data_IF_331256324443
#
_entry.id   IF_331256324443
#
_cell.length_a   1.000
_cell.length_b   1.000
_cell.length_c   1.000
_cell.angle_alpha   90.00
_cell.angle_beta   90.00
_cell.angle_gamma   90.00
#
_symmetry.space_group_name_H-M   'P 1'
#
loop_
_entity.id
_entity.type
_entity.pdbx_description
1 polymer ?
#
# COMPACT_ATOMS: atom_id res chain seq x y z
N UNK A 1 23.94 5.99 -0.26
CA UNK A 1 23.94 6.89 -2.25
C UNK A 1 24.50 6.30 -3.22
N UNK A 2 25.67 5.08 -2.80
CA UNK A 2 25.91 4.03 -3.93
C UNK A 2 25.31 3.10 -4.19
N UNK A 3 24.62 2.49 -2.95
CA UNK A 3 23.27 1.62 -3.20
C UNK A 3 22.27 2.11 -4.03
N UNK A 4 22.34 2.68 -4.19
CA UNK A 4 20.81 2.82 -5.00
C UNK A 4 21.31 3.36 -6.28
N UNK A 5 22.08 3.92 -6.43
CA UNK A 5 22.88 4.28 -7.27
C UNK A 5 23.27 3.20 -8.33
N UNK A 6 24.09 2.19 -7.57
CA UNK A 6 24.18 0.80 -8.12
C UNK A 6 22.93 -0.34 -8.37
N UNK A 7 21.66 -0.21 -7.44
CA UNK A 7 20.64 -0.87 -7.74
C UNK A 7 19.62 -0.06 -8.73
N UNK A 8 19.59 1.31 -9.28
CA UNK A 8 18.71 1.51 -10.76
C UNK A 8 19.77 1.31 -11.93
N UNK A 9 21.32 1.14 -11.44
CA UNK A 9 22.11 0.69 -12.87
C UNK A 9 21.63 -0.64 -13.38
N UNK A 10 21.06 -1.48 -12.34
CA UNK A 10 20.77 -2.47 -12.69
C UNK A 10 19.71 -2.79 -13.81
N UNK A 11 19.95 -3.63 -15.27
CA UNK A 11 19.00 -3.60 -15.59
C UNK A 11 17.35 -3.83 -15.47
N UNK A 12 16.42 -3.31 -16.20
CA UNK A 12 15.03 -2.96 -16.00
C UNK A 12 14.91 -3.05 -14.39
N UNK A 13 15.29 -2.14 -13.86
CA UNK A 13 15.43 -1.89 -12.15
C UNK A 13 14.60 -0.49 -12.16
N UNK A 14 14.79 0.13 -12.95
CA UNK A 14 14.41 1.65 -13.15
C UNK A 14 13.05 1.59 -14.05
N UNK A 15 12.82 0.88 -15.18
CA UNK A 15 11.36 0.61 -15.96
C UNK A 15 10.86 -0.09 -15.17
N UNK A 16 10.96 -1.12 -14.21
CA UNK A 16 9.83 -1.67 -13.83
C UNK A 16 9.56 -0.92 -12.62
N UNK A 17 9.83 -0.13 -11.92
CA UNK A 17 9.44 0.59 -10.78
C UNK A 17 9.02 2.02 -11.14
N UNK A 18 9.54 2.55 -12.35
CA UNK A 18 8.58 3.46 -13.20
C UNK A 18 6.99 2.58 -13.37
N UNK A 19 7.29 1.86 -14.23
CA UNK A 19 6.22 1.37 -14.72
C UNK A 19 5.21 0.82 -13.39
N UNK A 20 5.63 0.10 -12.75
CA UNK A 20 4.70 -0.27 -11.75
C UNK A 20 4.08 1.14 -10.88
N UNK A 21 4.68 1.92 -10.71
CA UNK A 21 4.32 3.45 -10.21
C UNK A 21 2.85 3.72 -11.03
N UNK A 22 3.22 3.89 -12.09
CA UNK A 22 2.14 4.48 -13.26
C UNK A 22 1.28 3.57 -13.00
N UNK A 23 1.26 2.24 -13.31
CA UNK A 23 0.21 1.20 -13.13
C UNK A 23 -0.90 1.15 -11.93
N UNK A 24 -0.12 1.79 -10.73
CA UNK A 24 -0.93 2.09 -9.49
C UNK A 24 -1.39 3.03 -9.14
N UNK A 25 -0.80 4.11 -9.85
CA UNK A 25 -1.45 5.61 -9.64
C UNK A 25 -2.91 5.78 -9.37
N UNK A 26 -3.69 5.03 -10.22
CA UNK A 26 -5.00 5.34 -9.87
C UNK A 26 -5.48 4.77 -8.73
N UNK A 27 -4.87 3.59 -7.73
CA UNK A 27 -5.26 3.79 -6.30
C UNK A 27 -4.80 4.92 -5.24
N UNK A 28 -4.59 6.02 -5.71
CA UNK A 28 -4.17 7.11 -5.06
C UNK A 28 -4.89 8.33 -5.47
N UNK A 29 -5.74 7.99 -6.39
CA UNK A 29 -6.60 9.13 -7.16
C UNK A 29 -8.40 8.51 -6.93
N UNK A 30 -8.41 7.48 -7.00
CA UNK A 30 -9.82 6.69 -7.37
C UNK A 30 -10.63 6.86 -6.18
N UNK A 31 -10.55 6.99 -4.90
CA UNK A 31 -11.28 7.19 -3.62
C UNK A 31 -11.10 8.40 -3.54
N UNK A 32 -10.98 9.09 -3.43
CA UNK A 32 -11.54 10.70 -3.66
C UNK A 32 -12.12 10.80 -5.19
N UNK A 33 -11.84 10.85 -6.21
CA UNK A 33 -12.81 10.94 -7.17
C UNK A 33 -13.67 10.11 -7.61
N UNK A 34 -14.10 9.18 -6.49
CA UNK A 34 -15.35 8.54 -6.49
C UNK A 34 -16.34 9.28 -5.51
N UNK A 35 -15.55 9.58 -4.82
CA UNK A 35 -16.90 10.25 -3.22
C UNK A 35 -16.83 11.64 -4.20
N UNK A 36 -16.32 12.64 -4.77
CA UNK A 36 -16.47 13.95 -5.32
C UNK A 36 -17.35 13.20 -6.49
N UNK A 37 -17.23 12.54 -7.43
CA UNK A 37 -18.53 12.38 -8.40
C UNK A 37 -19.98 11.92 -7.80
N UNK A 38 -19.71 10.79 -7.47
CA UNK A 38 -21.09 10.62 -6.53
C UNK A 38 -21.56 11.39 -5.17
N UNK A 39 -20.99 12.05 -4.74
CA UNK A 39 -21.56 13.50 -3.75
C UNK A 39 -22.08 14.11 -4.53
N UNK A 40 -21.24 14.47 -5.82
CA UNK A 40 -22.08 15.90 -6.58
C UNK A 40 -23.15 15.31 -7.52
N UNK A 41 -23.34 14.16 -7.60
CA UNK A 41 -24.90 13.43 -8.37
C UNK A 41 -26.04 13.39 -7.69
N UNK A 42 -25.37 12.91 -6.54
CA UNK A 42 -26.69 12.56 -5.29
C UNK A 42 -26.67 13.71 -4.20
N UNK A 43 -26.07 14.44 -3.98
CA UNK A 43 -25.91 15.62 -3.25
C UNK A 43 -25.70 14.99 -1.57
N UNK A 44 -24.87 13.78 -1.70
CA UNK A 44 -25.27 12.49 -0.60
C UNK A 44 -23.57 12.13 -0.63
N UNK A 45 -22.56 12.28 0.85
CA UNK A 45 -21.88 11.55 1.08
C UNK A 45 -21.62 10.50 1.61
N UNK A 46 -22.75 10.43 2.31
CA UNK A 46 -23.48 8.72 2.64
C UNK A 46 -23.64 7.65 1.58
N UNK A 47 -24.55 8.12 0.13
CA UNK A 47 -24.18 7.80 -1.19
C UNK A 47 -22.71 7.14 -1.73
N UNK A 48 -21.95 8.62 -1.29
CA UNK A 48 -20.63 8.05 -2.05
C UNK A 48 -19.65 7.07 -0.79
N UNK A 49 -20.00 7.43 0.46
CA UNK A 49 -19.14 6.39 1.36
C UNK A 49 -19.64 5.46 1.17
N UNK A 50 -21.01 4.70 0.97
CA UNK A 50 -21.59 3.18 0.40
C UNK A 50 -20.75 2.89 -0.75
N UNK A 51 -20.35 3.80 -1.48
CA UNK A 51 -19.67 2.97 -2.93
C UNK A 51 -18.31 2.81 -2.60
N UNK A 52 -17.79 3.91 -1.71
CA UNK A 52 -16.34 3.47 -1.16
C UNK A 52 -16.32 2.24 -0.36
N UNK A 53 -17.56 1.96 0.06
CA UNK A 53 -17.08 1.00 0.97
C UNK A 53 -17.06 -0.39 0.53
N UNK A 54 -18.03 -0.48 -0.37
CA UNK A 54 -18.55 -1.71 -1.64
C UNK A 54 -17.19 -1.69 -2.60
N UNK A 55 -16.17 -0.72 -3.25
CA UNK A 55 -15.22 -0.90 -3.59
C UNK A 55 -13.65 -1.68 -2.71
N UNK A 56 -13.79 -1.34 -1.86
CA UNK A 56 -12.96 -1.78 -0.56
C UNK A 56 -12.78 -3.13 -0.41
N UNK A 57 -14.52 -2.96 0.25
CA UNK A 57 -14.39 -4.62 0.46
C UNK A 57 -13.98 -5.65 -0.75
N UNK A 58 -14.38 -5.17 -1.96
CA UNK A 58 -13.81 -5.84 -3.58
C UNK A 58 -12.39 -5.90 -3.55
N UNK A 59 -11.58 -4.67 -3.26
CA UNK A 59 -10.38 -4.70 -3.27
C UNK A 59 -10.02 -5.66 -2.02
N UNK A 60 -10.49 -6.20 -0.70
CA UNK A 60 -9.62 -6.50 0.55
C UNK A 60 -10.28 -8.31 -0.01
N UNK A 61 -11.04 -8.29 -0.42
CA UNK A 61 -11.69 -9.96 -0.95
C UNK A 61 -10.30 -10.02 -2.29
N UNK A 62 -10.07 -9.38 -3.03
CA UNK A 62 -9.56 -9.81 -4.96
C UNK A 62 -7.89 -9.57 -4.01
N UNK A 63 -7.71 -8.57 -3.14
CA UNK A 63 -6.25 -9.01 -3.22
C UNK A 63 -5.50 -10.65 -2.79
N UNK A 64 -5.46 -11.26 -2.44
CA UNK A 64 -5.00 -12.61 -2.12
C UNK A 64 -5.39 -13.87 -3.36
N UNK A 65 -6.96 -13.59 -3.98
CA UNK A 65 -7.19 -14.49 -4.68
C UNK A 65 -6.78 -13.90 -6.19
N UNK A 66 -6.59 -13.14 -6.86
CA UNK A 66 -6.23 -12.66 -7.70
C UNK A 66 -4.84 -12.47 -7.88
N UNK A 67 -4.00 -12.60 -6.56
CA UNK A 67 -2.28 -12.60 -6.24
C UNK A 67 -2.22 -14.32 -6.70
N UNK A 68 -3.08 -15.43 -6.26
CA UNK A 68 -2.67 -16.90 -6.29
C UNK A 68 -3.36 -16.63 -7.79
N UNK A 69 -4.33 -16.28 -7.95
CA UNK A 69 -4.35 -16.67 -10.12
C UNK A 69 -3.21 -16.55 -10.82
N UNK A 70 -2.62 -15.43 -10.69
CA UNK A 70 -1.38 -14.98 -10.61
C UNK A 70 -0.32 -16.77 -11.22
N UNK A 71 -0.31 -17.28 -9.70
CA UNK A 71 0.32 -18.73 -9.99
C UNK A 71 -0.29 -19.57 -10.84
N UNK A 72 -1.49 -19.48 -11.48
CA UNK A 72 -2.43 -20.75 -11.89
C UNK A 72 -2.53 -20.46 -13.40
N UNK A 73 -2.44 -19.17 -13.82
CA UNK A 73 -3.07 -18.31 -15.09
C UNK A 73 -1.92 -17.42 -15.62
N UNK A 74 -0.59 -17.55 -14.63
CA UNK A 74 0.39 -16.84 -14.89
C UNK A 74 0.27 -15.20 -15.01
N UNK A 75 0.71 -14.24 -14.98
CA UNK A 75 0.85 -12.91 -14.29
C UNK A 75 0.25 -11.74 -15.59
N UNK A 76 0.63 -12.13 -16.70
CA UNK A 76 -0.05 -11.26 -17.89
C UNK A 76 -1.44 -11.68 -17.92
N UNK A 77 -1.50 -12.71 -17.84
CA UNK A 77 -3.17 -13.09 -18.07
C UNK A 77 -4.19 -12.44 -17.22
N UNK A 78 -3.72 -12.49 -15.68
CA UNK A 78 -4.64 -12.01 -14.91
C UNK A 78 -4.60 -10.59 -14.47
N UNK A 79 -3.15 -10.00 -14.84
CA UNK A 79 -2.99 -8.51 -14.76
C UNK A 79 -4.01 -7.76 -16.20
N UNK A 80 -3.93 -8.57 -17.49
CA UNK A 80 -4.97 -7.98 -18.34
C UNK A 80 -6.45 -8.31 -17.97
N UNK A 81 -6.32 -9.42 -17.37
CA UNK A 81 -8.00 -9.62 -17.08
C UNK A 81 -8.50 -8.55 -16.48
N UNK A 82 -7.71 -8.20 -15.15
CA UNK A 82 -8.05 -7.25 -13.90
C UNK A 82 -8.25 -6.24 -14.62
N UNK A 83 -7.53 -5.83 -15.23
CA UNK A 83 -7.08 -4.01 -15.40
C UNK A 83 -8.46 -4.29 -16.36
N UNK A 84 -8.38 -4.46 -17.18
CA UNK A 84 -9.51 -4.63 -18.42
C UNK A 84 -10.61 -4.63 -17.50
N UNK A 85 -11.10 -5.10 -16.85
CA UNK A 85 -12.37 -5.24 -15.99
C UNK A 85 -12.88 -4.01 -15.03
N UNK A 86 -11.50 -3.62 -14.50
CA UNK A 86 -11.58 -2.56 -13.78
C UNK A 86 -11.83 -1.50 -14.38
N UNK A 87 -11.08 -1.35 -15.51
CA UNK A 87 -11.19 0.26 -16.37
C UNK A 87 -12.81 0.34 -16.75
N UNK A 88 -13.05 -0.91 -17.45
CA UNK A 88 -14.88 -0.84 -17.88
C UNK A 88 -15.65 -0.39 -16.49
N UNK A 89 -15.32 -0.48 -15.65
CA UNK A 89 -15.94 -0.68 -14.03
C UNK A 89 -15.55 0.79 -13.80
N UNK A 90 -14.43 1.04 -13.79
CA UNK A 90 -14.31 2.57 -13.31
C UNK A 90 -14.65 3.55 -14.46
N UNK A 91 -14.70 3.44 -15.63
CA UNK A 91 -15.51 4.17 -17.04
C UNK A 91 -16.89 4.69 -16.64
N UNK A 92 -17.40 3.34 -16.34
CA UNK A 92 -18.83 3.01 -15.89
C UNK A 92 -19.44 4.18 -14.91
N UNK A 93 -18.75 3.94 -13.62
CA UNK A 93 -18.93 5.18 -12.50
C UNK A 93 -19.12 6.38 -13.28
N UNK A 94 -17.69 6.75 -13.75
CA UNK A 94 -17.39 7.75 -14.15
C UNK A 94 -18.49 8.61 -15.52
N UNK A 95 -19.56 7.72 -15.98
CA UNK A 95 -20.43 7.67 -17.25
C UNK A 95 -21.79 7.83 -16.42
N UNK A 96 -21.64 7.52 -15.47
CA UNK A 96 -23.26 7.63 -14.10
C UNK A 96 -23.32 9.17 -14.12
N UNK A 97 -24.77 9.71 -13.74
CA UNK A 97 -25.44 10.55 -14.05
C UNK A 97 -26.74 10.48 -12.53
N UNK A 98 -27.55 11.31 -12.84
CA UNK A 98 -28.19 11.64 -11.68
C UNK A 98 -29.43 10.11 -11.90
N UNK A 99 -29.86 9.68 -13.20
CA UNK A 99 -30.82 8.53 -13.53
C UNK A 99 -30.28 7.40 -12.47
N UNK A 100 -28.66 7.23 -12.35
CA UNK A 100 -28.11 5.92 -12.03
C UNK A 100 -28.58 6.46 -10.87
N UNK A 101 -29.20 4.81 -9.75
CA UNK A 101 -29.01 5.02 -8.53
C UNK A 101 -27.92 4.28 -7.69
N UNK A 102 -28.08 4.64 -6.28
CA UNK A 102 -26.65 4.37 -5.78
C UNK A 102 -26.24 2.41 -5.93
N UNK A 103 -27.43 2.13 -5.75
CA UNK A 103 -27.00 0.39 -5.82
C UNK A 103 -26.13 0.05 -6.90
N UNK A 104 -26.51 0.57 -7.95
CA UNK A 104 -25.85 0.43 -9.61
C UNK A 104 -24.15 1.14 -9.11
N UNK A 105 -23.88 2.58 -8.82
CA UNK A 105 -22.48 3.17 -8.71
C UNK A 105 -21.68 2.08 -7.28
N UNK A 106 -22.50 1.34 -6.29
CA UNK A 106 -21.47 -0.01 -5.48
C UNK A 106 -21.58 -1.06 -6.05
N UNK A 107 -22.12 -1.49 -6.52
CA UNK A 107 -21.94 -2.59 -7.96
C UNK A 107 -20.80 -2.57 -8.78
N UNK A 108 -20.90 -1.58 -8.92
CA UNK A 108 -20.01 -0.69 -10.18
C UNK A 108 -18.14 -0.53 -9.45
N UNK A 109 -18.54 -0.07 -7.90
CA UNK A 109 -17.68 -0.10 -6.92
C UNK A 109 -17.04 -1.31 -6.54
N UNK A 110 -18.03 -2.13 -6.34
CA UNK A 110 -17.55 -3.36 -5.76
C UNK A 110 -16.87 -4.19 -6.88
N UNK A 111 -17.06 -4.07 -8.13
CA UNK A 111 -16.45 -4.77 -9.59
C UNK A 111 -15.28 -4.06 -9.46
N UNK A 112 -14.78 -2.45 -9.60
CA UNK A 112 -13.59 -1.98 -9.74
C UNK A 112 -13.00 -2.82 -8.56
N UNK A 113 -13.44 -2.83 -7.46
CA UNK A 113 -12.28 -3.48 -6.12
C UNK A 113 -11.95 -4.75 -6.46
N UNK A 114 -13.00 -5.61 -6.72
CA UNK A 114 -12.68 -7.65 -7.34
C UNK A 114 -12.08 -7.72 -8.59
N UNK A 115 -12.28 -6.34 -8.87
CA UNK A 115 -11.37 -6.63 -10.94
C UNK A 115 -9.76 -5.36 -10.14
N UNK A 116 -9.40 -5.15 -8.56
CA UNK A 116 -8.28 -4.29 -8.54
C UNK A 116 -7.07 -5.03 -9.45
N UNK A 117 -6.18 -4.48 -9.87
CA UNK A 117 -5.01 -5.48 -10.88
C UNK A 117 -3.95 -5.73 -9.38
N UNK A 118 -3.80 -6.77 -9.69
CA UNK A 118 -2.54 -7.13 -8.22
C UNK A 118 -1.24 -6.71 -8.94
N UNK A 119 -1.21 -5.63 -9.20
CA UNK A 119 0.38 -4.84 -9.67
C UNK A 119 1.39 -4.85 -8.41
N UNK A 120 1.03 -4.83 -7.55
CA UNK A 120 1.60 -4.69 -5.87
C UNK A 120 2.50 -6.01 -5.88
N UNK A 121 1.55 -7.20 -5.97
CA UNK A 121 1.90 -8.34 -5.13
C UNK A 121 2.92 -8.88 -6.20
N UNK A 122 2.85 -8.89 -8.05
CA UNK A 122 2.93 -9.03 -8.85
C UNK A 122 4.74 -8.51 -8.83
N UNK A 123 4.69 -6.99 -9.27
CA UNK A 123 6.02 -6.61 -8.72
C UNK A 123 7.04 -6.99 -7.73
N UNK A 124 6.37 -7.22 -6.52
CA UNK A 124 7.13 -7.38 -5.07
C UNK A 124 7.20 -8.89 -5.69
N UNK A 125 6.84 -9.88 -5.90
CA UNK A 125 7.43 -11.43 -6.81
C UNK A 125 8.13 -11.28 -7.60
N UNK A 126 8.23 -10.60 -8.03
CA UNK A 126 9.71 -10.66 -9.53
C UNK A 126 10.53 -9.89 -8.89
N UNK A 127 10.71 -9.26 -7.76
CA UNK A 127 12.14 -8.47 -7.25
C UNK A 127 13.10 -9.55 -6.87
N UNK A 128 13.08 -10.19 -6.56
CA UNK A 128 14.31 -11.40 -5.91
C UNK A 128 14.97 -12.42 -7.30
N UNK A 129 14.00 -11.93 -8.36
CA UNK A 129 14.54 -12.29 -9.13
C UNK A 129 14.96 -11.77 -10.59
N UNK A 130 15.52 -10.09 -10.12
CA UNK A 130 15.93 -9.09 -11.00
C UNK A 130 17.07 -8.84 -10.44
N UNK A 131 17.45 -9.02 -8.70
CA UNK A 131 18.63 -7.99 -8.40
C UNK A 131 19.27 -9.30 -7.27
N UNK A 132 19.97 -9.01 -6.65
CA UNK A 132 21.56 -9.82 -5.66
C UNK A 132 20.62 -9.83 -4.39
N UNK A 133 21.05 -10.69 -3.45
CA UNK A 133 20.67 -10.48 -1.90
C UNK A 133 20.55 -9.78 -1.44
N UNK A 134 21.49 -8.64 -1.62
CA UNK A 134 22.59 -7.34 -1.16
C UNK A 134 21.55 -6.58 -1.34
N UNK A 135 20.64 -6.14 -2.54
CA UNK A 135 20.27 -5.27 -3.49
C UNK A 135 18.66 -5.43 -3.12
N UNK A 136 18.17 -6.88 -2.49
CA UNK A 136 16.84 -6.61 -2.76
C UNK A 136 16.01 -5.90 -1.12
N UNK A 137 16.76 -6.08 -0.23
CA UNK A 137 16.39 -5.05 0.82
C UNK A 137 16.26 -3.58 0.67
N UNK A 138 17.53 -3.00 -0.26
CA UNK A 138 16.87 -1.49 -0.59
C UNK A 138 16.24 -1.33 -1.60
N UNK A 139 16.14 -2.78 -2.56
CA UNK A 139 14.55 -2.13 -3.64
C UNK A 139 13.36 -2.59 -2.89
N UNK A 140 13.41 -3.20 -2.01
CA UNK A 140 11.86 -2.95 -1.50
C UNK A 140 11.77 -1.64 -0.93
N UNK A 141 12.73 -1.45 -0.26
CA UNK A 141 12.55 0.10 0.10
C UNK A 141 12.40 1.67 -0.74
N UNK A 142 13.15 0.93 -1.69
CA UNK A 142 13.36 1.98 -2.88
C UNK A 142 11.21 2.18 -3.78
N UNK A 143 10.92 0.89 -3.22
CA UNK A 143 9.59 0.56 -3.63
C UNK A 143 8.33 1.51 -2.60
N UNK A 144 8.77 1.10 -1.37
CA UNK A 144 8.11 1.61 -0.26
C UNK A 144 7.96 3.09 -0.50
N UNK A 145 8.83 3.51 -0.37
CA UNK A 145 9.20 5.37 -0.91
C UNK A 145 8.59 5.78 -2.13
N UNK A 146 8.98 5.37 -3.08
CA UNK A 146 8.55 5.67 -4.35
C UNK A 146 6.71 5.56 -4.33
N UNK A 147 6.50 4.70 -3.46
CA UNK A 147 4.95 4.95 -3.60
C UNK A 147 4.11 6.00 -2.75
N UNK A 148 5.08 6.27 -1.70
CA UNK A 148 4.70 8.10 -1.31
C UNK A 148 4.18 9.03 -2.24
N UNK A 149 4.56 8.69 -3.73
CA UNK A 149 4.72 9.91 -4.73
C UNK A 149 2.61 9.93 -5.20
N UNK A 150 2.80 8.31 -5.08
CA UNK A 150 1.20 7.68 -5.63
C UNK A 150 -0.10 8.53 -4.00
N UNK A 151 0.65 8.64 -3.28
CA UNK A 151 -0.74 8.83 -2.19
C UNK A 151 -0.48 10.72 -1.52
N UNK A 152 0.62 11.55 -2.42
CA UNK A 152 0.84 12.51 -2.49
C UNK A 152 -0.20 13.16 -3.73
N UNK A 153 1.18 12.67 -4.77
CA UNK A 153 0.08 13.36 -5.86
C UNK A 153 -1.68 12.90 -6.58
N UNK A 154 -1.67 11.48 -5.81
CA UNK A 154 -2.97 11.20 -6.90
C UNK A 154 -4.23 11.90 -6.20
N UNK A 155 -4.60 12.28 -4.72
CA UNK A 155 -5.32 13.23 -4.09
C UNK A 155 -5.37 14.38 -5.15
N UNK A 156 -4.55 15.08 -4.71
CA UNK A 156 -4.12 16.29 -5.92
C UNK A 156 -4.28 16.36 -6.93
N UNK A 157 -4.05 15.25 -7.53
CA UNK A 157 -4.28 15.36 -9.08
C UNK A 157 -6.12 15.15 -9.33
N UNK A 158 -6.11 14.52 -8.90
CA UNK A 158 -7.82 14.18 -8.52
C UNK A 158 -9.25 15.20 -7.80
N UNK A 159 -8.55 15.72 -7.03
CA UNK A 159 -9.23 17.34 -6.71
C UNK A 159 -9.02 18.64 -7.50
N UNK A 160 -8.04 18.78 -8.02
CA UNK A 160 -7.47 19.79 -9.19
C UNK A 160 -8.54 19.06 -10.62
N UNK A 161 -8.57 18.01 -11.06
CA UNK A 161 -9.71 17.41 -12.38
C UNK A 161 -11.06 17.80 -11.95
N UNK A 162 -11.58 17.77 -10.60
CA UNK A 162 -12.59 17.83 -10.14
C UNK A 162 -13.13 19.12 -9.93
N UNK A 163 -12.62 20.19 -9.74
CA UNK A 163 -12.81 21.65 -9.34
C UNK A 163 -12.74 22.30 -10.63
N UNK A 164 -11.41 21.63 -11.74
CA UNK A 164 -11.04 22.69 -12.93
C UNK A 164 -11.48 22.32 -14.20
N UNK A 165 -12.35 20.73 -13.64
CA UNK A 165 -12.77 20.27 -15.05
C UNK A 165 -14.08 19.95 -15.21
N UNK A 166 -14.12 18.77 -14.55
CA UNK A 166 -15.45 18.01 -14.06
C UNK A 166 -15.28 16.63 -13.10
N UNK A 167 -16.17 16.06 -11.79
CA UNK A 167 -15.85 15.08 -11.18
C UNK A 167 -15.56 13.96 -11.74
N UNK A 168 -15.83 13.69 -12.53
CA UNK A 168 -15.77 12.61 -13.52
C UNK A 168 -14.31 12.51 -14.45
N UNK A 169 -13.52 13.75 -14.51
CA UNK A 169 -12.23 13.93 -15.36
C UNK A 169 -11.51 13.65 -14.39
N UNK A 170 -11.38 13.39 -13.09
CA UNK A 170 -10.44 12.79 -12.46
C UNK A 170 -10.38 11.03 -12.23
N UNK A 171 -11.90 10.48 -12.32
CA UNK A 171 -12.13 9.00 -12.63
C UNK A 171 -11.49 9.07 -14.48
N UNK A 172 -11.55 9.28 -14.81
CA UNK A 172 -10.86 8.80 -16.84
C UNK A 172 -9.73 9.08 -17.08
N UNK A 173 -8.74 10.10 -15.95
CA UNK A 173 -7.41 10.16 -15.87
C UNK A 173 -7.14 9.02 -15.02
N UNK A 174 -7.80 8.70 -13.89
CA UNK A 174 -7.51 7.05 -13.77
C UNK A 174 -7.82 6.32 -14.29
N UNK A 175 -8.77 6.03 -15.29
CA UNK A 175 -8.77 4.94 -16.06
C UNK A 175 -7.81 4.94 -17.16
N UNK A 176 -6.95 6.26 -17.49
CA UNK A 176 -6.56 6.59 -18.83
C UNK A 176 -4.99 5.88 -18.28
N UNK A 177 -4.65 6.29 -16.95
CA UNK A 177 -3.23 5.41 -16.06
C UNK A 177 -3.28 3.59 -15.83
N UNK A 178 -5.27 3.49 -15.70
CA UNK A 178 -5.07 1.75 -15.10
C UNK A 178 -4.80 0.96 -16.81
N UNK A 179 -4.94 1.71 -18.37
CA UNK A 179 -4.82 1.47 -19.84
C UNK A 179 -3.24 1.43 -19.68
N UNK A 180 -2.60 2.67 -19.76
CA UNK A 180 -1.74 3.10 -19.96
C UNK A 180 -0.30 2.44 -19.14
N UNK A 181 -0.83 2.96 -17.74
CA UNK A 181 0.30 2.66 -16.83
C UNK A 181 0.45 0.79 -16.99
N UNK A 182 -0.84 0.01 -16.74
CA UNK A 182 -1.07 -0.89 -17.08
C UNK A 182 -0.28 -1.76 -17.94
N UNK A 183 -0.46 -1.42 -19.20
CA UNK A 183 -0.06 -1.58 -20.43
C UNK A 183 1.68 -1.79 -20.63
N UNK A 184 1.97 -0.69 -19.79
CA UNK A 184 3.08 -0.63 -19.59
C UNK A 184 3.55 -1.50 -18.66
N UNK A 185 3.46 -1.91 -17.39
CA UNK A 185 4.00 -2.83 -16.87
C UNK A 185 3.86 -3.96 -17.15
N UNK A 186 2.66 -4.71 -17.82
CA UNK A 186 2.56 -5.47 -18.09
C UNK A 186 3.18 -6.27 -19.72
N UNK A 187 3.46 -5.24 -20.43
CA UNK A 187 4.60 -5.27 -21.22
C UNK A 187 6.09 -5.06 -21.06
N UNK A 188 6.41 -5.07 -19.88
CA UNK A 188 7.75 -4.97 -19.43
C UNK A 188 8.01 -6.32 -19.61
N UNK A 189 9.37 -6.21 -20.20
CA UNK A 189 10.12 -7.91 -20.25
C UNK A 189 10.48 -8.52 -18.56
N UNK A 190 10.88 -7.99 -18.15
CA UNK A 190 10.90 -8.40 -16.11
C UNK A 190 9.89 -9.37 -16.38
N UNK A 191 8.46 -8.94 -16.13
CA UNK A 191 7.80 -9.49 -15.82
C UNK A 191 7.05 -10.88 -16.85
N UNK A 192 7.42 -10.86 -17.87
CA UNK A 192 7.88 -12.18 -19.00
C UNK A 192 8.73 -13.10 -18.70
N UNK A 193 10.07 -12.79 -17.69
CA UNK A 193 10.62 -13.59 -17.67
C UNK A 193 10.64 -14.17 -16.38
N UNK A 194 9.61 -14.14 -15.57
CA UNK A 194 9.25 -15.11 -14.27
C UNK A 194 8.01 -15.49 -14.21
N UNK A 195 8.24 -17.00 -14.55
CA UNK A 195 6.63 -17.35 -13.78
C UNK A 195 6.39 -17.76 -12.79
N UNK A 196 5.44 -17.69 -12.37
CA UNK A 196 5.04 -18.11 -10.86
C UNK A 196 4.73 -19.75 -10.98
N UNK A 197 5.46 -20.48 -10.05
CA UNK A 197 4.97 -21.84 -10.24
C UNK A 197 3.70 -21.86 -9.18
N UNK A 198 2.63 -22.85 -9.88
CA UNK A 198 1.18 -23.01 -9.21
C UNK A 198 1.79 -23.36 -7.52
N UNK A 199 1.27 -22.56 -6.74
CA UNK A 199 1.13 -23.09 -5.60
C UNK A 199 -0.16 -24.80 -5.13
N UNK A 200 0.69 -25.62 -4.45
CA UNK A 200 0.56 -27.17 -4.19
C UNK A 200 -0.79 -27.03 -2.95
N UNK A 201 -0.39 -25.82 -2.36
CA UNK A 201 -0.92 -25.19 -0.85
C UNK A 201 -2.52 -25.43 -1.18
N UNK A 202 -3.12 -25.08 0.11
CA UNK A 202 -4.61 -24.84 0.04
C UNK A 202 -4.61 -23.14 0.06
N UNK A 203 -5.68 -22.74 -0.46
CA UNK A 203 -5.78 -20.85 -0.22
C UNK A 203 -5.72 -20.55 1.36
N UNK A 204 -5.18 -19.40 1.74
CA UNK A 204 -5.13 -18.69 2.95
C UNK A 204 -3.82 -19.52 4.41
N UNK A 205 -3.59 -20.94 3.62
CA UNK A 205 -2.65 -21.67 4.60
C UNK A 205 -1.09 -20.69 4.97
N UNK A 206 -1.12 -19.99 3.81
CA UNK A 206 0.38 -18.77 3.98
C UNK A 206 0.33 -17.57 5.49
N UNK A 207 -1.26 -17.79 5.80
CA UNK A 207 -1.39 -16.71 7.08
C UNK A 207 -0.79 -17.65 7.68
N UNK A 208 -1.03 -18.94 8.03
CA UNK A 208 -0.75 -20.22 9.20
C UNK A 208 0.79 -20.07 9.99
N UNK A 209 1.46 -19.13 8.63
CA UNK A 209 3.14 -19.08 9.17
C UNK A 209 3.34 -17.66 9.67
N UNK A 210 4.27 -18.10 11.48
CA UNK A 210 3.91 -16.57 12.18
C UNK A 210 4.70 -15.27 11.82
N UNK A 211 6.06 -15.55 10.44
CA UNK A 211 6.13 -14.56 9.68
C UNK A 211 5.16 -13.53 8.75
N UNK A 212 4.29 -14.35 8.43
CA UNK A 212 3.49 -13.88 7.23
C UNK A 212 2.45 -13.43 8.08
N UNK A 213 1.72 -13.61 9.21
CA UNK A 213 0.63 -13.66 10.10
C UNK A 213 1.08 -12.35 10.72
N UNK A 214 1.99 -12.38 11.23
CA UNK A 214 2.87 -10.66 12.12
C UNK A 214 3.00 -9.88 11.10
N UNK A 215 3.81 -9.96 10.02
CA UNK A 215 3.56 -8.75 9.27
C UNK A 215 2.33 -8.35 8.82
N UNK A 216 1.26 -9.07 8.18
CA UNK A 216 -0.67 -8.79 7.82
C UNK A 216 -0.44 -7.83 9.25
N UNK A 217 -0.48 -8.11 10.60
CA UNK A 217 -0.98 -7.77 11.93
C UNK A 217 -0.09 -6.48 11.99
N UNK A 218 0.95 -6.34 11.64
CA UNK A 218 1.66 -5.16 11.78
C UNK A 218 1.46 -4.31 10.95
N UNK A 219 1.53 -4.33 9.40
CA UNK A 219 1.14 -3.61 8.24
C UNK A 219 -0.26 -3.26 8.53
N UNK A 220 -1.27 -3.84 9.06
CA UNK A 220 -2.95 -3.27 9.37
C UNK A 220 -2.47 -2.47 10.39
N UNK A 221 -2.00 -2.75 11.66
CA UNK A 221 -1.67 -1.47 12.46
C UNK A 221 -1.09 -0.23 11.89
N UNK A 222 -0.05 -0.25 11.18
CA UNK A 222 0.52 0.63 10.34
C UNK A 222 0.44 1.00 9.69
N UNK A 223 -0.74 0.79 8.90
CA UNK A 223 -1.41 1.21 7.81
C UNK A 223 -2.63 2.19 8.12
N UNK A 224 -3.36 1.72 9.57
CA UNK A 224 -4.41 2.34 10.78
C UNK A 224 -4.37 3.49 11.17
N UNK A 225 -2.89 3.23 11.42
CA UNK A 225 -2.09 4.87 12.22
C UNK A 225 -1.76 5.80 11.29
N UNK A 226 -1.54 5.54 10.05
CA UNK A 226 -1.45 6.42 8.95
C UNK A 226 -2.44 6.68 8.72
N UNK A 227 -3.65 6.63 8.50
CA UNK A 227 -5.15 6.56 7.98
C UNK A 227 -5.75 7.52 9.21
N UNK A 228 -4.87 7.64 10.61
CA UNK A 228 -5.68 8.30 11.38
C UNK A 228 -4.66 9.23 11.95
N UNK A 229 -4.06 9.60 11.53
CA UNK A 229 -2.86 10.37 11.42
C UNK A 229 -3.32 11.75 10.73
N UNK A 230 -3.81 11.35 9.10
CA UNK A 230 -4.57 11.96 7.66
C UNK A 230 -5.54 12.70 8.52
N UNK A 231 -6.47 11.85 8.80
CA UNK A 231 -7.85 12.28 9.65
C UNK A 231 -7.24 13.21 10.68
N UNK A 232 -6.27 13.03 11.29
CA UNK A 232 -6.17 13.84 12.31
C UNK A 232 -5.86 15.53 11.90
N UNK A 233 -4.89 15.02 10.74
CA UNK A 233 -4.19 16.65 9.85
C UNK A 233 -5.20 17.21 9.25
N UNK A 234 -6.23 16.68 8.74
CA UNK A 234 -6.85 17.17 7.88
C UNK A 234 -8.10 18.04 9.40
N UNK A 235 -8.82 17.25 10.58
CA UNK A 235 -9.19 17.81 11.11
C UNK A 235 -8.53 19.31 11.84
N UNK A 236 -7.44 19.19 12.14
CA UNK A 236 -6.59 20.14 12.89
C UNK A 236 -6.89 21.65 12.13
N UNK A 237 -7.18 21.50 10.58
CA UNK A 237 -6.94 22.60 9.72
C UNK A 237 -8.13 23.05 9.18
N UNK A 238 -8.78 21.83 8.39
CA UNK A 238 -10.47 21.95 8.71
C UNK A 238 -10.21 21.35 7.02
N UNK A 239 -11.26 21.47 6.15
CA UNK A 239 -11.32 21.77 4.54
C UNK A 239 -11.03 22.76 3.92
N UNK A 240 -10.35 23.84 4.30
CA UNK A 240 -9.69 24.94 3.63
C UNK A 240 -8.69 25.50 3.48
N UNK A 241 -7.94 24.47 4.37
CA UNK A 241 -6.54 25.27 4.51
C UNK A 241 -5.59 24.22 3.93
N UNK A 242 -4.55 25.39 3.17
CA UNK A 242 -3.43 24.27 2.36
C UNK A 242 -2.40 23.97 3.39
N UNK A 243 -2.47 24.33 5.44
CA UNK A 243 -1.93 23.79 6.11
C UNK A 243 -1.70 22.09 6.21
N UNK A 244 -3.01 21.37 6.07
CA UNK A 244 -3.16 20.10 5.82
C UNK A 244 -2.40 19.83 5.03
N UNK A 245 -2.36 20.12 3.88
CA UNK A 245 -1.69 19.23 2.49
C UNK A 245 -0.06 19.57 2.46
N UNK A 246 0.37 20.62 3.16
CA UNK A 246 1.97 20.69 3.87
C UNK A 246 2.35 19.82 4.37
N UNK A 247 1.54 19.73 5.64
CA UNK A 247 2.10 18.54 6.65
C UNK A 247 1.84 17.02 6.69
N UNK A 248 0.86 16.73 5.42
CA UNK A 248 0.89 15.07 5.30
C UNK A 248 2.14 15.28 3.91
N UNK A 249 2.41 16.14 3.26
CA UNK A 249 3.67 16.41 2.58
C UNK A 249 4.79 15.78 2.89
N UNK A 250 5.22 16.95 3.91
CA UNK A 250 6.26 17.07 5.14
C UNK A 250 6.71 15.36 5.60
N UNK A 251 5.31 14.97 6.30
CA UNK A 251 4.84 14.00 6.50
C UNK A 251 5.44 12.41 5.62
N UNK A 252 5.00 12.68 4.20
CA UNK A 252 5.91 11.79 3.00
C UNK A 252 6.86 11.89 2.89
N UNK A 253 7.02 13.36 2.61
CA UNK A 253 8.90 13.54 2.84
C UNK A 253 9.58 13.10 3.70
N UNK A 254 9.02 12.64 4.44
CA UNK A 254 9.79 12.27 5.79
C UNK A 254 10.08 10.63 5.59
N UNK A 255 8.83 9.57 4.96
CA UNK A 255 8.60 8.60 4.71
C UNK A 255 10.19 8.18 3.42
N UNK A 256 9.64 8.91 2.28
CA UNK A 256 10.60 9.34 1.94
C UNK A 256 11.97 8.98 1.48
N UNK A 257 12.73 9.80 2.83
CA UNK A 257 14.06 9.85 3.00
C UNK A 257 14.58 8.94 4.45
N UNK A 258 13.86 8.71 4.98
CA UNK A 258 13.63 7.78 5.60
C UNK A 258 13.86 5.90 5.36
N UNK A 259 13.19 5.71 3.74
CA UNK A 259 13.29 4.50 2.90
C UNK A 259 14.54 4.99 2.75
N UNK A 260 15.21 6.16 1.97
CA UNK A 260 16.39 6.24 1.54
C UNK A 260 17.45 5.73 2.50
N UNK A 261 17.78 6.49 3.35
CA UNK A 261 18.49 6.57 4.75
C UNK A 261 18.68 5.42 5.39
N UNK A 262 17.52 4.45 5.56
CA UNK A 262 17.70 3.43 6.60
C UNK A 262 17.24 1.67 5.77
N UNK A 263 16.98 1.95 4.54
CA UNK A 263 16.24 1.05 3.53
C UNK A 263 17.78 0.17 3.15
N UNK A 264 18.96 0.39 3.80
CA UNK A 264 20.12 -0.42 3.48
C UNK A 264 20.68 -1.06 4.70
N UNK A 265 20.13 -0.26 5.86
CA UNK A 265 20.22 -1.04 6.91
C UNK A 265 20.07 -2.70 7.08
N UNK A 266 20.93 -3.87 7.21
CA UNK A 266 20.56 -4.95 7.49
C UNK A 266 19.63 -5.12 8.56
N UNK A 267 18.39 -6.25 7.81
CA UNK A 267 17.19 -6.67 9.04
C UNK A 267 17.55 -7.13 10.04
N UNK A 268 17.30 -7.12 11.56
CA UNK A 268 17.21 -7.74 12.55
C UNK A 268 15.92 -8.48 12.72
N UNK A 269 15.88 -9.40 13.94
CA UNK A 269 14.35 -9.60 14.41
C UNK A 269 13.69 -8.56 14.90
N UNK A 270 14.46 -7.64 15.56
CA UNK A 270 13.91 -6.29 16.26
C UNK A 270 13.73 -5.27 15.19
N UNK A 271 14.06 -5.54 13.92
CA UNK A 271 13.75 -4.24 13.00
C UNK A 271 12.89 -3.81 12.95
N UNK A 272 11.67 -4.48 13.03
CA UNK A 272 9.67 -4.02 12.36
C UNK A 272 9.82 -3.53 13.89
N UNK A 273 9.67 -3.90 15.22
CA UNK A 273 9.55 -3.50 16.31
C UNK A 273 10.23 -1.57 16.26
N UNK A 274 11.64 -1.78 15.99
CA UNK A 274 12.27 -0.56 16.29
C UNK A 274 11.76 0.52 15.56
N UNK A 275 11.45 0.12 14.19
CA UNK A 275 11.03 0.91 13.10
C UNK A 275 9.75 1.61 13.34
N UNK A 276 9.03 0.51 14.27
CA UNK A 276 7.15 1.11 14.58
C UNK A 276 7.69 1.83 15.86
N UNK A 277 8.45 1.96 16.74
CA UNK A 277 9.15 2.66 17.65
C UNK A 277 9.25 4.68 17.11
N UNK A 278 9.88 4.57 15.64
CA UNK A 278 10.08 5.42 15.81
C UNK A 278 9.17 6.03 15.09
N UNK A 279 8.28 5.75 14.45
CA UNK A 279 6.70 6.05 14.09
C UNK A 279 5.75 6.92 15.38
N UNK A 280 5.62 5.97 16.40
CA UNK A 280 5.09 6.16 17.63
C UNK A 280 5.84 7.23 18.01
N UNK A 281 7.21 7.09 18.70
CA UNK A 281 7.70 8.36 19.03
C UNK A 281 7.25 10.28 18.23
N UNK A 282 7.34 9.75 17.04
CA UNK A 282 7.05 10.91 16.10
C UNK A 282 5.79 11.50 16.33
N UNK A 283 4.39 10.16 16.24
CA UNK A 283 3.07 10.49 16.40
C UNK A 283 2.75 10.93 17.41
N UNK A 284 3.51 10.54 18.93
CA UNK A 284 3.15 10.96 20.29
C UNK A 284 3.54 12.12 20.44
N UNK A 285 4.39 12.81 20.04
CA UNK A 285 5.29 14.06 20.32
C UNK A 285 4.64 14.77 19.24
N UNK A 286 3.71 14.69 18.04
CA UNK A 286 2.91 15.37 17.76
C UNK A 286 1.57 15.46 17.93
N UNK A 287 1.13 14.51 18.88
CA UNK A 287 -0.40 14.65 19.82
C UNK A 287 0.13 16.07 20.87
N UNK A 288 1.00 16.54 21.44
CA UNK A 288 1.34 17.36 22.19
C UNK A 288 0.80 18.59 21.92
N UNK A 289 0.99 19.36 20.54
CA UNK A 289 0.54 20.33 20.28
C UNK A 289 0.44 20.82 18.98
N UNK A 290 -1.51 20.91 18.32
CA UNK A 290 -1.67 21.13 17.30
C UNK A 290 -0.96 22.38 16.48
N UNK A 291 0.12 22.98 16.55
CA UNK A 291 0.34 24.16 15.89
C UNK A 291 1.23 23.57 14.58
N UNK A 292 1.02 24.20 13.80
CA UNK A 292 1.48 23.49 12.45
C UNK A 292 3.17 23.58 12.28
N UNK A 293 3.97 24.01 12.78
CA UNK A 293 5.32 23.88 12.74
C UNK A 293 6.16 22.28 14.00
N UNK A 294 5.22 22.72 14.77
CA UNK A 294 5.41 21.40 15.46
C UNK A 294 4.85 19.80 15.07
N UNK A 295 3.57 20.14 14.83
CA UNK A 295 3.22 18.71 13.95
C UNK A 295 3.73 18.40 12.58
N UNK A 296 4.32 19.73 11.68
CA UNK A 296 5.28 19.17 10.43
C UNK A 296 6.93 18.63 11.43
N UNK A 297 7.31 19.09 11.91
CA UNK A 297 8.58 18.81 12.49
C UNK A 297 8.29 16.84 13.28
N UNK A 298 7.58 17.44 13.92
CA UNK A 298 7.13 15.50 14.68
C UNK A 298 6.51 14.58 13.75
N UNK A 299 5.71 14.92 12.92
CA UNK A 299 4.95 14.08 11.65
C UNK A 299 6.11 13.66 10.62
N UNK A 300 6.87 14.39 9.78
CA UNK A 300 8.31 14.45 9.60
C UNK A 300 9.03 13.04 10.45
N UNK A 301 9.60 13.45 11.69
CA UNK A 301 10.30 12.45 12.05
C UNK A 301 9.43 11.28 12.56
N UNK A 302 8.23 10.87 12.24
CA UNK A 302 6.74 9.54 12.39
C UNK A 302 6.71 8.88 10.84
N UNK A 303 7.41 10.04 10.00
CA UNK A 303 7.41 9.89 8.43
C UNK A 303 8.57 8.84 7.88
N UNK A 304 9.70 9.06 9.20
CA UNK A 304 11.48 8.35 8.40
C UNK A 304 10.87 7.03 8.93
N UNK A 305 10.13 6.85 9.85
CA UNK A 305 10.25 5.51 10.32
C UNK A 305 9.18 3.99 8.85
N UNK A 306 8.40 5.27 8.27
CA UNK A 306 7.41 4.48 7.38
C UNK A 306 8.04 3.31 6.06
N UNK A 307 8.54 4.22 5.21
CA UNK A 307 9.07 3.35 4.14
C UNK A 307 9.84 2.06 4.60
N UNK A 308 10.93 2.57 5.65
CA UNK A 308 11.78 1.44 6.39
C UNK A 308 10.77 0.36 6.90
N UNK A 309 9.59 0.70 7.30
CA UNK A 309 8.41 -0.19 8.22
C UNK A 309 8.08 -1.18 7.31
N UNK A 310 7.68 -0.61 6.08
CA UNK A 310 6.93 -1.22 4.99
C UNK A 310 8.05 -2.56 4.15
N UNK A 311 9.20 -1.58 4.11
CA UNK A 311 10.55 -2.43 3.69
C UNK A 311 11.05 -4.17 4.26
N UNK A 312 10.68 -3.56 5.82
CA UNK A 312 10.78 -4.48 6.17
C UNK A 312 9.89 -5.88 6.49
N UNK A 313 9.00 -5.22 6.16
CA UNK A 313 7.61 -5.90 6.49
C UNK A 313 7.58 -7.03 5.08
N UNK A 314 8.19 -6.57 3.94
CA UNK A 314 8.07 -6.94 2.20
C UNK A 314 8.84 -8.03 2.33
N UNK A 315 9.87 -7.73 3.46
CA UNK A 315 11.23 -8.58 2.71
C UNK A 315 11.26 -9.75 4.27
N UNK A 316 10.28 -9.54 5.37
CA UNK A 316 10.17 -10.93 6.08
C UNK A 316 9.06 -11.74 5.30
N UNK A 317 8.11 -11.11 4.52
CA UNK A 317 6.87 -11.76 4.10
C UNK A 317 7.89 -12.67 3.07
N UNK A 318 8.83 -12.09 2.07
CA UNK A 318 9.54 -12.86 0.89
C UNK A 318 10.23 -14.00 1.38
N UNK A 319 11.16 -13.70 2.64
CA UNK A 319 12.15 -14.70 2.79
C UNK A 319 11.30 -15.87 3.83
N UNK A 320 10.28 -15.34 4.00
CA UNK A 320 9.40 -16.67 5.22
C UNK A 320 8.79 -17.84 4.30
N UNK A 321 8.37 -17.15 2.94
CA UNK A 321 7.11 -18.07 2.09
C UNK A 321 8.29 -19.43 1.13
N UNK A 322 7.47 -19.71 0.03
CA UNK A 322 8.04 -20.55 -0.98
C UNK A 322 7.83 -19.44 -2.22
N UNK A 323 8.67 -19.64 -3.47
CA UNK A 323 8.53 -18.75 -4.61
C UNK A 323 7.26 -18.90 -4.44
N UNK A 324 6.38 -19.82 -4.93
CA UNK A 324 4.82 -20.33 -5.69
C UNK A 324 4.32 -19.48 -4.74
N UNK A 325 4.25 -19.34 -3.40
CA UNK A 325 3.21 -18.85 -2.73
C UNK A 325 3.27 -17.36 -1.83
N UNK A 326 4.62 -16.44 -2.90
CA UNK A 326 4.65 -15.16 -2.42
C UNK A 326 3.71 -14.11 -2.31
N UNK A 327 3.09 -14.46 -4.01
CA UNK A 327 1.97 -13.79 -4.64
C UNK A 327 0.60 -13.27 -3.32
N UNK A 328 0.71 -14.48 -3.29
CA UNK A 328 -0.55 -14.88 -2.07
C UNK A 328 -0.42 -14.13 -0.85
N UNK A 329 0.93 -14.50 -0.75
CA UNK A 329 1.27 -13.81 1.04
C UNK A 329 1.20 -12.52 0.82
N UNK A 330 1.83 -11.81 -0.36
CA UNK A 330 1.61 -10.02 -0.41
C UNK A 330 0.21 -9.99 -0.38
N UNK A 331 -0.60 -10.75 -1.27
CA UNK A 331 -2.05 -9.94 -1.46
C UNK A 331 -2.27 -10.23 0.09
N UNK A 332 -2.60 -11.27 0.41
CA UNK A 332 -3.28 -11.27 2.47
C UNK A 332 -2.72 -9.52 3.28
N UNK A 333 -1.18 -9.36 3.05
CA UNK A 333 -0.58 -8.15 3.88
C UNK A 333 -1.36 -7.04 3.07
N UNK A 334 -1.34 -6.78 1.72
CA UNK A 334 -2.44 -5.47 0.94
C UNK A 334 -3.49 -5.75 1.42
N UNK A 335 -4.17 -6.68 1.59
CA UNK A 335 -5.82 -7.08 2.81
C UNK A 335 -5.74 -6.91 4.05
N UNK A 336 -4.77 -6.56 4.97
CA UNK A 336 -3.98 -6.72 6.08
C UNK A 336 -4.20 -4.85 6.25
N UNK A 337 -3.36 -3.98 5.08
CA UNK A 337 -3.37 -2.69 4.88
C UNK A 337 -4.85 -2.30 4.55
N UNK A 338 -5.19 -2.18 3.42
CA UNK A 338 -6.90 -1.98 3.04
C UNK A 338 -7.57 -2.01 4.35
N UNK A 339 -8.28 -3.22 5.03
CA UNK A 339 -8.92 -3.24 6.00
C UNK A 339 -8.57 -2.36 7.28
N UNK A 340 -6.95 -1.85 7.38
CA UNK A 340 -6.16 -1.07 8.54
C UNK A 340 -6.76 0.22 8.06
N UNK A 341 -6.84 1.07 7.21
CA UNK A 341 -6.51 2.04 6.35
C UNK A 341 -8.33 2.20 7.17
N UNK A 342 -9.21 1.77 6.53
CA UNK A 342 -10.95 1.93 6.78
C UNK A 342 -11.12 2.13 8.43
N UNK A 343 -10.19 1.16 9.05
CA UNK A 343 -10.52 0.95 10.46
C UNK A 343 -10.06 2.08 11.29
N UNK A 344 -8.99 2.51 10.75
CA UNK A 344 -7.95 3.34 11.04
C UNK A 344 -8.57 4.95 11.42
N UNK A 345 -8.92 5.21 9.86
CA UNK A 345 -10.33 6.14 9.88
C UNK A 345 -11.19 6.33 10.39
N UNK A 346 -12.10 5.24 10.31
CA UNK A 346 -13.45 5.52 11.57
C UNK A 346 -13.07 5.52 13.17
N UNK A 347 -11.71 4.77 13.43
CA UNK A 347 -11.45 5.07 14.59
C UNK A 347 -11.09 6.44 14.78
N UNK A 348 -10.54 6.82 13.81
CA UNK A 348 -9.98 8.28 14.56
C UNK A 348 -11.35 9.32 14.18
N UNK A 349 -12.54 9.17 13.06
CA UNK A 349 -13.15 10.06 13.08
C UNK A 349 -14.06 9.88 14.44
N UNK A 350 -14.27 8.59 15.14
CA UNK A 350 -15.51 8.69 15.98
C UNK A 350 -14.74 9.20 17.43
N UNK A 351 -13.12 9.34 17.60
CA UNK A 351 -12.56 10.08 18.67
C UNK A 351 -12.66 11.79 17.82
N UNK A 352 -12.06 11.95 16.66
CA UNK A 352 -12.49 13.94 16.84
C UNK A 352 -13.84 13.92 16.89
N UNK A 353 -14.48 13.14 16.57
CA UNK A 353 -15.73 14.03 16.89
C UNK A 353 -16.33 13.72 18.69
N UNK A 354 -15.48 13.05 19.43
CA UNK A 354 -15.77 13.26 21.05
C UNK A 354 -14.70 14.15 21.65
N UNK A 355 -13.58 14.30 21.40
CA UNK A 355 -12.21 14.82 21.77
C UNK A 355 -11.29 15.79 21.12
N UNK A 356 -12.24 15.82 19.87
CA UNK A 356 -11.38 17.20 18.72
C UNK A 356 -10.19 16.45 18.17
N UNK A 357 -9.40 17.12 17.34
CA UNK A 357 -8.10 16.56 16.14
C UNK A 357 -7.13 15.89 17.07
N UNK A 358 -6.65 16.15 18.14
CA UNK A 358 -5.89 15.70 19.21
C UNK A 358 -6.15 13.89 19.32
N UNK A 359 -7.25 13.65 19.57
CA UNK A 359 -8.03 12.37 19.81
C UNK A 359 -7.50 11.47 18.13
N UNK A 360 -7.58 11.84 17.38
CA UNK A 360 -6.48 10.90 16.71
C UNK A 360 -4.71 10.89 16.14
N UNK A 361 -4.72 11.94 16.65
CA UNK A 361 -3.26 11.16 17.14
C UNK A 361 -2.78 10.36 18.31
N UNK A 362 -3.81 10.39 19.02
CA UNK A 362 -4.23 9.44 20.22
C UNK A 362 -4.63 8.19 19.74
N UNK A 363 -5.14 7.95 19.27
CA UNK A 363 -5.70 6.61 18.11
C UNK A 363 -4.28 5.98 17.66
N UNK A 364 -4.07 7.15 16.39
CA UNK A 364 -2.63 6.28 16.00
C UNK A 364 -1.36 6.15 17.23
N UNK A 365 -1.04 6.59 17.63
CA UNK A 365 -0.08 6.67 19.02
C UNK A 365 -0.25 4.86 19.86
N UNK A 366 -1.42 5.02 19.78
CA UNK A 366 -2.12 3.85 20.65
C UNK A 366 -2.14 2.20 19.70
N UNK A 367 -2.19 2.26 17.84
CA UNK A 367 -2.06 1.66 16.88
C UNK A 367 -0.94 0.98 17.09
N UNK A 368 -0.58 2.30 17.35
CA UNK A 368 1.51 2.35 16.96
C UNK A 368 2.29 1.85 17.79
N UNK A 369 1.65 1.68 19.42
CA UNK A 369 2.08 1.36 20.13
C UNK A 369 2.05 -0.34 20.36
N UNK A 370 0.75 -0.76 19.96
CA UNK A 370 0.32 -2.24 19.61
C UNK A 370 0.96 -2.78 18.80
N UNK A 371 1.14 -2.02 17.47
CA UNK A 371 2.72 -3.16 16.63
C UNK A 371 3.68 -3.36 17.02
N UNK A 372 4.17 -2.25 17.89
CA UNK A 372 5.89 -2.07 18.27
C UNK A 372 5.76 -3.20 19.52
N UNK A 373 4.98 -3.46 20.21
CA UNK A 373 4.59 -4.05 20.86
C UNK A 373 4.52 -5.68 20.79
N UNK A 374 3.53 -5.97 19.80
CA UNK A 374 3.22 -7.42 19.16
C UNK A 374 4.91 -7.27 18.09
N UNK A 375 5.10 -6.37 17.58
CA UNK A 375 6.52 -6.79 16.69
C UNK A 375 7.82 -7.53 17.79
N UNK A 376 7.49 -6.51 18.87
CA UNK A 376 8.85 -6.90 19.92
C UNK A 376 8.26 -8.32 20.35
N UNK A 377 6.75 -8.82 20.80
CA UNK A 377 6.80 -9.68 21.61
C UNK A 377 7.07 -10.95 21.03
N UNK A 378 6.95 -11.04 19.17
CA UNK A 378 7.11 -11.92 18.19
C UNK A 378 8.24 -11.91 17.86
N UNK A 379 9.40 -11.33 18.09
CA UNK A 379 10.48 -11.06 17.15
C UNK A 379 11.14 -11.76 16.89
N UNK A 380 11.12 -13.20 17.74
CA UNK A 380 11.59 -14.62 17.36
C UNK A 380 11.04 -15.18 16.34
N UNK A 381 9.68 -14.49 15.78
CA UNK A 381 9.10 -15.38 14.22
C UNK A 381 9.47 -14.62 13.40
N UNK A 382 10.19 -12.95 13.71
CA UNK A 382 10.82 -12.69 12.83
C UNK A 382 12.39 -12.91 12.23
N UNK A 383 12.56 -13.57 11.09
CA UNK A 383 14.08 -14.03 10.41
C UNK A 383 14.65 -13.11 10.58
N UNK A 384 16.59 -13.62 10.84
CA UNK A 384 17.53 -12.37 11.27
C UNK A 384 18.09 -12.86 9.44
N UNK A 385 17.75 -11.65 8.81
CA UNK A 385 18.15 -11.55 7.62
C UNK A 385 20.15 -10.61 7.49
N UNK A 386 20.45 -10.52 8.36
CA UNK A 386 21.69 -10.08 8.01
C UNK A 386 22.74 -11.24 7.79
N UNK A 387 23.10 -10.56 6.49
CA UNK A 387 23.98 -11.83 5.88
C UNK A 387 23.10 -13.15 5.03
N UNK A 388 21.79 -12.90 4.84
CA UNK A 388 21.39 -13.74 4.67
C UNK A 388 20.90 -13.40 3.46
N UNK A 389 19.75 -14.02 2.44
CA UNK A 389 19.32 -13.79 1.21
C UNK A 389 17.89 -13.42 1.94
N UNK A 390 17.10 -12.09 1.33
CA UNK A 390 15.84 -11.57 1.59
C UNK A 390 14.92 -12.40 0.98
N UNK A 391 15.57 -13.34 -0.68
CA UNK A 391 14.91 -13.59 -1.46
C UNK A 391 13.79 -14.57 -0.82
N UNK A 392 12.54 -15.46 -1.45
CA UNK A 392 11.77 -16.52 -1.27
C UNK A 392 12.75 -17.82 -0.86
N UNK A 393 11.78 -18.59 -0.59
CA UNK A 393 12.51 -20.11 -0.14
C UNK A 393 12.15 -20.50 -1.82
N UNK A 394 13.18 -21.88 -2.09
CA UNK A 394 13.12 -22.63 -3.53
C UNK A 394 11.70 -23.47 -3.32
N UNK A 395 11.23 -23.73 -4.21
CA UNK A 395 9.55 -24.59 -4.41
C UNK A 395 10.17 -25.77 -4.38
N UNK A 396 11.17 -26.62 -4.90
CA UNK A 396 12.15 -27.67 -4.64
C UNK A 396 12.35 -28.14 -3.39
N UNK A 397 12.68 -29.46 -2.73
CA UNK A 397 13.47 -29.15 -1.10
C UNK A 397 14.47 -29.77 -2.02
N UNK A 398 16.04 -29.47 -1.30
CA UNK A 398 17.13 -29.83 -1.55
C UNK A 398 17.13 -31.17 -1.82
N UNK A 399 17.41 -32.09 -2.94
CA UNK A 399 17.87 -33.73 -2.67
C UNK A 399 18.87 -33.58 -2.03
N UNK A 400 18.63 -34.63 -0.95
CA UNK A 400 19.99 -34.48 0.01
C UNK A 400 20.87 -35.34 -0.76
N UNK A 401 21.96 -35.29 -1.38
CA UNK A 401 23.39 -35.80 -1.89
C UNK A 401 23.25 -37.13 -0.86
N UNK A 402 23.03 -37.95 -1.20
CA UNK A 402 23.63 -39.03 -0.38
C UNK A 402 24.71 -39.40 -0.71
N UNK A 403 26.16 -39.08 -0.07
CA UNK A 403 27.46 -39.58 -0.47
C UNK A 403 27.76 -40.67 -0.10
#
# INVERSE_FOLDING_TARGET
VSTYGSLLKTRGVGRIITAQLVARFPGGMLSLAFLMHVERIHESYGAAGLVLAATSIGQAVAGPLTSRWMGVWGMRPVLILTSAVCTVAVVAVALGDASTSVPVFMALGLLAGLANPPVQPAVRTIYPKMVNSKQLTPLFSLDASAQEIIWVLGPVIATFLAIQVDTSAGILVAAAFLVGGGAWFISSPELGRVRIPRSKRRFGVVLGRPPVLLSTIVGFLLIAACSAIEAGVVAVYGHGGPEAGFVLAIFAVGSLIGGLALGHIPISPWAMARRMTIILVGTALAAVWMQFAWLSVFLFLAGVGIAPALAVLFAVVSSSVRFSDTAEAYGWVGTGQLIGAALGSAAAGFVIDAQGAQGAFVVAAALLAAGAAIAAAFHRHSPDLRGRDAGPMPDTEPVAIVT
#
